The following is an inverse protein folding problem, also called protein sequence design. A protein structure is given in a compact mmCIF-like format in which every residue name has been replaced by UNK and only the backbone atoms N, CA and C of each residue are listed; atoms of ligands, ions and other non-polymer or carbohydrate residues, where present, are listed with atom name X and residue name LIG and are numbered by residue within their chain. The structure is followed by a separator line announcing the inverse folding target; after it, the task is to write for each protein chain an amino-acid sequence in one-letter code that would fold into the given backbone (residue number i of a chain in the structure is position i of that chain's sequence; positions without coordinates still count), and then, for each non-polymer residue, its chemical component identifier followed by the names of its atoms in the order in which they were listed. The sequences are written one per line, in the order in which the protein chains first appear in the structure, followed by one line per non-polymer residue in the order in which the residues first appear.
data_IF_168275017804
#
_entry.id   IF_168275017804
#
_cell.length_a   1.000
_cell.length_b   1.000
_cell.length_c   1.000
_cell.angle_alpha   90.00
_cell.angle_beta   90.00
_cell.angle_gamma   90.00
#
_symmetry.space_group_name_H-M   'P 1'
#
loop_
_entity.id
_entity.type
_entity.pdbx_description
1 polymer ?
#
# COMPACT_ATOMS: atom_id res chain seq x y z
N UNK A 1 -28.56 42.94 -17.36
CA UNK A 1 -27.70 42.65 -18.01
C UNK A 1 -26.84 41.46 -17.23
N UNK A 2 -27.25 40.64 -17.26
CA UNK A 2 -25.98 39.14 -16.68
C UNK A 2 -25.06 38.60 -17.44
N UNK A 3 -23.88 38.53 -16.87
CA UNK A 3 -22.92 38.46 -17.58
C UNK A 3 -22.50 36.75 -17.57
N UNK A 4 -23.19 36.39 -18.72
CA UNK A 4 -22.28 34.91 -18.86
C UNK A 4 -20.94 34.85 -18.78
N UNK A 5 -21.03 34.28 -17.18
CA UNK A 5 -19.86 33.68 -16.59
C UNK A 5 -19.78 32.36 -17.72
N UNK A 6 -18.92 32.44 -18.66
CA UNK A 6 -18.50 31.35 -19.72
C UNK A 6 -17.08 30.81 -18.49
N UNK A 7 -17.84 29.74 -18.06
CA UNK A 7 -16.96 28.64 -17.13
C UNK A 7 -16.02 27.75 -18.40
N UNK A 8 -14.88 28.25 -18.97
CA UNK A 8 -14.13 27.87 -19.70
C UNK A 8 -13.16 27.44 -18.70
N UNK A 9 -13.61 26.41 -17.51
CA UNK A 9 -12.16 25.75 -16.63
C UNK A 9 -12.27 24.39 -17.49
N UNK A 10 -10.89 24.19 -17.56
CA UNK A 10 -10.10 22.98 -18.22
C UNK A 10 -10.51 22.23 -17.20
N UNK A 11 -11.73 21.16 -17.70
CA UNK A 11 -12.29 19.49 -17.21
C UNK A 11 -11.69 18.89 -16.75
N UNK A 12 -10.37 18.91 -16.27
CA UNK A 12 -9.82 17.85 -16.06
C UNK A 12 -10.25 17.00 -14.56
N UNK A 13 -11.27 17.32 -14.33
CA UNK A 13 -12.04 16.81 -13.38
C UNK A 13 -12.92 15.46 -13.55
N UNK A 14 -12.94 14.06 -13.44
CA UNK A 14 -12.90 13.06 -13.58
C UNK A 14 -13.29 12.06 -12.10
N UNK A 15 -13.64 13.12 -11.43
CA UNK A 15 -13.89 12.62 -10.13
C UNK A 15 -15.17 12.22 -10.31
N UNK A 16 -16.16 12.25 -10.52
CA UNK A 16 -17.45 11.76 -10.87
C UNK A 16 -18.78 11.64 -12.18
N UNK A 17 -17.04 11.80 -13.45
CA UNK A 17 -17.35 10.94 -14.28
C UNK A 17 -16.47 9.94 -14.77
N UNK A 18 -16.48 8.56 -16.02
CA UNK A 18 -15.60 7.69 -16.58
C UNK A 18 -14.64 8.52 -17.27
N UNK A 19 -13.38 7.74 -17.08
CA UNK A 19 -12.09 8.49 -17.31
C UNK A 19 -11.91 7.85 -18.77
N UNK A 20 -11.88 9.40 -19.62
CA UNK A 20 -11.64 9.03 -21.80
C UNK A 20 -10.29 8.19 -21.14
N UNK A 21 -10.12 7.51 -22.65
CA UNK A 21 -8.48 6.85 -22.66
C UNK A 21 -7.38 8.11 -22.47
N UNK A 22 -7.94 9.41 -23.42
CA UNK A 22 -6.69 10.23 -23.51
C UNK A 22 -6.02 10.53 -22.52
N UNK A 23 -6.85 10.57 -21.38
CA UNK A 23 -6.53 11.16 -20.00
C UNK A 23 -6.07 9.93 -18.92
N UNK A 24 -5.93 8.90 -19.72
CA UNK A 24 -5.83 7.58 -18.70
C UNK A 24 -3.81 7.34 -18.13
N UNK A 25 -3.65 7.33 -16.86
CA UNK A 25 -2.87 7.11 -16.34
C UNK A 25 -1.38 6.53 -16.96
N UNK A 26 -0.05 7.20 -17.90
CA UNK A 26 0.94 5.94 -19.12
C UNK A 26 1.21 4.23 -17.59
N UNK A 27 1.59 3.28 -18.18
CA UNK A 27 1.75 2.27 -17.89
C UNK A 27 3.02 2.27 -16.74
N UNK A 28 3.93 3.46 -17.52
CA UNK A 28 5.24 3.42 -16.77
C UNK A 28 4.89 4.35 -15.11
N UNK A 29 3.99 5.10 -15.26
CA UNK A 29 3.80 5.73 -13.76
C UNK A 29 3.13 4.94 -12.96
N UNK A 30 1.76 4.20 -13.67
CA UNK A 30 1.19 2.94 -13.03
C UNK A 30 2.01 2.39 -12.16
N UNK A 31 3.19 1.21 -12.90
CA UNK A 31 4.12 0.61 -12.22
C UNK A 31 5.09 1.04 -11.31
N UNK A 32 5.45 2.57 -11.25
CA UNK A 32 5.77 3.43 -9.79
C UNK A 32 4.99 3.80 -8.71
N UNK A 33 3.91 3.83 -8.66
CA UNK A 33 3.02 3.59 -8.11
C UNK A 33 2.81 2.60 -7.23
N UNK A 34 2.64 1.44 -8.03
CA UNK A 34 2.63 0.14 -7.44
C UNK A 34 4.04 -0.61 -6.76
N UNK A 35 5.14 0.45 -7.17
CA UNK A 35 6.59 -0.12 -6.89
C UNK A 35 6.16 0.66 -5.20
N UNK A 36 5.82 1.66 -5.15
CA UNK A 36 5.52 2.17 -3.71
C UNK A 36 4.91 1.68 -3.00
N UNK A 37 3.80 1.16 -2.95
CA UNK A 37 2.63 -0.31 -2.10
C UNK A 37 3.68 -0.82 -1.61
N UNK A 38 4.47 -1.77 -2.65
CA UNK A 38 5.41 -2.89 -2.40
C UNK A 38 6.26 -2.61 -1.28
N UNK A 39 7.26 -1.32 -0.82
CA UNK A 39 7.92 -0.98 0.32
C UNK A 39 7.45 -0.97 1.67
N UNK A 40 6.01 -0.85 1.65
CA UNK A 40 5.31 -0.63 3.13
C UNK A 40 5.95 -1.84 4.11
N UNK A 41 5.80 -1.14 5.41
CA UNK A 41 6.65 -2.05 6.64
C UNK A 41 5.41 -3.00 6.96
N UNK A 42 4.21 -2.65 6.62
CA UNK A 42 3.10 -3.91 6.83
C UNK A 42 3.16 -5.06 6.38
N UNK A 43 3.80 -5.09 5.63
CA UNK A 43 3.91 -6.52 4.48
C UNK A 43 5.22 -7.27 5.15
N UNK A 44 6.36 -6.69 5.67
CA UNK A 44 7.15 -7.04 6.60
C UNK A 44 6.52 -8.15 7.90
N UNK A 45 6.09 -6.97 8.96
CA UNK A 45 5.53 -7.29 10.13
C UNK A 45 4.15 -8.36 9.94
N UNK A 46 3.55 -8.16 8.98
CA UNK A 46 2.56 -9.51 8.91
C UNK A 46 2.79 -10.28 8.52
N UNK A 47 3.92 -10.73 7.33
CA UNK A 47 4.34 -11.97 7.05
C UNK A 47 5.32 -12.57 8.31
N UNK A 48 5.95 -11.89 9.15
CA UNK A 48 6.84 -12.18 10.31
C UNK A 48 5.50 -12.94 11.66
N UNK A 49 4.65 -11.76 11.51
CA UNK A 49 3.79 -12.46 12.65
C UNK A 49 3.36 -13.50 12.35
N UNK A 50 3.01 -13.99 10.67
CA UNK A 50 2.36 -14.94 10.60
C UNK A 50 3.14 -16.24 10.81
N UNK A 51 4.60 -16.28 10.12
CA UNK A 51 5.66 -16.99 10.43
C UNK A 51 5.68 -17.48 11.90
N UNK A 52 6.12 -16.69 12.48
CA UNK A 52 5.97 -16.52 14.47
C UNK A 52 4.89 -17.83 14.58
N UNK A 53 3.93 -17.52 14.55
CA UNK A 53 2.27 -17.90 15.15
C UNK A 53 2.43 -19.29 14.26
N UNK A 54 2.36 -19.66 12.93
CA UNK A 54 1.86 -20.48 12.63
C UNK A 54 2.80 -21.42 11.39
N UNK A 55 3.77 -21.07 11.93
CA UNK A 55 5.42 -21.71 11.06
C UNK A 55 5.66 -21.02 9.70
N UNK A 56 6.98 -21.00 9.17
CA UNK A 56 7.26 -20.40 7.95
C UNK A 56 6.65 -20.90 6.87
N UNK A 57 6.63 -22.30 6.75
CA UNK A 57 5.94 -23.20 5.60
C UNK A 57 4.32 -22.65 5.43
N UNK A 58 3.60 -22.83 6.15
CA UNK A 58 2.50 -22.44 6.33
C UNK A 58 2.37 -20.78 5.70
N UNK A 59 3.30 -20.38 6.50
CA UNK A 59 2.65 -18.85 6.48
C UNK A 59 3.29 -18.23 4.87
N UNK A 60 4.11 -18.91 4.23
CA UNK A 60 4.51 -19.31 2.13
C UNK A 60 3.56 -19.45 1.90
N UNK A 61 3.01 -20.51 2.37
CA UNK A 61 1.68 -21.32 1.10
C UNK A 61 0.26 -20.02 1.27
N UNK A 62 0.68 -19.86 2.49
CA UNK A 62 -0.76 -18.71 3.04
C UNK A 62 -0.69 -17.68 1.99
N UNK A 63 0.19 -16.94 2.15
CA UNK A 63 0.45 -15.62 1.45
C UNK A 63 0.28 -16.43 -0.22
N UNK A 64 1.17 -16.69 -0.75
CA UNK A 64 1.20 -17.73 -1.77
C UNK A 64 -0.38 -17.87 -2.22
N UNK A 65 -1.30 -18.72 -1.85
CA UNK A 65 -2.97 -18.99 -1.82
C UNK A 65 -3.24 -17.42 -2.25
N UNK A 66 -2.83 -16.88 -1.00
CA UNK A 66 -3.90 -15.16 -1.22
C UNK A 66 -3.30 -14.55 -2.15
N UNK A 67 -2.12 -14.25 -2.80
CA UNK A 67 -2.02 -14.13 -3.84
C UNK A 67 -2.60 -14.49 -5.08
N UNK A 68 -2.47 -15.78 -5.26
CA UNK A 68 -3.19 -15.85 -6.08
C UNK A 68 -4.97 -16.07 -5.89
N UNK A 69 -5.46 -16.25 -5.31
CA UNK A 69 -6.99 -15.91 -5.13
C UNK A 69 -6.95 -13.90 -5.52
N UNK A 70 -6.21 -13.36 -4.87
CA UNK A 70 -6.82 -12.09 -5.06
C UNK A 70 -5.80 -11.91 -6.31
N UNK A 71 -5.08 -12.33 -7.12
CA UNK A 71 -4.73 -11.54 -8.55
C UNK A 71 -5.76 -11.80 -9.58
N UNK A 72 -6.03 -13.48 -9.37
CA UNK A 72 -7.11 -13.52 -10.42
C UNK A 72 -8.35 -12.44 -9.91
N UNK A 73 -9.23 -12.68 -8.90
CA UNK A 73 -10.28 -11.55 -8.79
C UNK A 73 -10.25 -10.20 -8.88
N UNK A 74 -8.99 -9.59 -8.93
CA UNK A 74 -8.38 -8.29 -9.38
C UNK A 74 -8.04 -8.67 -10.78
N UNK A 75 -7.55 -9.27 -11.18
CA UNK A 75 -7.72 -9.26 -12.88
C UNK A 75 -8.33 -8.87 -13.43
N UNK A 76 -9.98 -9.62 -12.88
CA UNK A 76 -10.89 -9.65 -14.06
C UNK A 76 -11.30 -8.30 -13.44
N UNK A 77 -11.50 -7.93 -12.35
CA UNK A 77 -12.04 -6.23 -12.16
C UNK A 77 -11.18 -5.23 -12.93
N UNK A 78 -10.30 -5.33 -12.48
CA UNK A 78 -9.03 -4.38 -13.26
C UNK A 78 -9.21 -4.25 -15.03
N UNK A 79 -9.59 -5.62 -15.41
CA UNK A 79 -9.99 -5.69 -16.85
C UNK A 79 -11.33 -4.47 -17.24
N UNK A 80 -12.42 -5.08 -16.37
CA UNK A 80 -13.58 -4.55 -16.83
C UNK A 80 -13.34 -2.65 -16.36
N UNK A 81 -12.60 -2.00 -15.29
CA UNK A 81 -12.31 -0.54 -15.23
C UNK A 81 -11.34 -0.11 -16.09
N UNK A 82 -10.45 -0.90 -16.92
CA UNK A 82 -9.65 -0.30 -17.49
C UNK A 82 -10.60 -0.33 -19.23
N UNK A 83 -11.69 -1.15 -19.23
CA UNK A 83 -12.46 -1.15 -20.60
C UNK A 83 -13.27 -0.05 -19.98
N UNK A 84 -14.17 0.17 -19.24
CA UNK A 84 -15.19 1.10 -18.51
C UNK A 84 -14.69 2.66 -18.39
N UNK A 85 -13.58 2.77 -18.14
CA UNK A 85 -12.88 4.20 -17.36
C UNK A 85 -13.47 4.18 -15.94
N UNK A 86 -14.29 3.15 -14.86
CA UNK A 86 -15.05 3.68 -13.94
C UNK A 86 -14.00 3.36 -12.92
N UNK A 87 -14.17 4.31 -12.15
CA UNK A 87 -13.27 4.38 -10.74
C UNK A 87 -14.30 3.20 -9.60
N UNK A 88 -13.36 2.84 -8.58
CA UNK A 88 -14.48 1.83 -7.47
C UNK A 88 -16.08 2.33 -6.63
N UNK A 89 -15.69 3.70 -7.12
CA UNK A 89 -16.54 4.50 -6.33
C UNK A 89 -17.93 4.86 -7.58
N UNK A 90 -17.25 5.32 -8.50
CA UNK A 90 -18.73 4.97 -9.71
C UNK A 90 -18.98 3.67 -10.14
N UNK A 91 -18.21 3.14 -9.91
CA UNK A 91 -18.51 0.66 -10.26
C UNK A 91 -19.78 0.68 -9.37
N UNK A 92 -19.60 1.25 -8.06
CA UNK A 92 -20.34 0.91 -6.76
C UNK A 92 -21.97 1.70 -7.31
N UNK A 93 -21.42 3.12 -7.60
CA UNK A 93 -22.50 3.70 -8.04
C UNK A 93 -23.67 3.08 -8.79
N UNK A 94 -22.69 2.41 -9.84
CA UNK A 94 -23.15 1.69 -10.78
C UNK A 94 -24.12 0.67 -10.25
N UNK A 95 -23.75 -0.32 -9.79
CA UNK A 95 -24.47 -1.23 -8.87
C UNK A 95 -25.57 -1.12 -8.01
N UNK A 96 -25.37 -0.16 -7.03
CA UNK A 96 -26.12 -0.04 -5.39
C UNK A 96 -26.20 1.66 -5.37
N UNK A 97 -26.52 2.39 -6.24
CA UNK A 97 -26.66 3.59 -6.57
C UNK A 97 -26.11 4.52 -5.32
N UNK A 98 -26.33 5.45 -5.11
CA UNK A 98 -26.04 6.58 -4.14
C UNK A 98 -25.01 6.11 -2.99
N UNK A 99 -25.75 5.26 -2.37
CA UNK A 99 -25.81 4.56 -1.05
C UNK A 99 -24.50 4.08 -1.16
N UNK A 100 -24.54 3.12 -2.22
CA UNK A 100 -23.12 2.20 -2.28
C UNK A 100 -21.57 2.90 -3.23
N UNK A 101 -22.09 4.03 -3.42
CA UNK A 101 -21.09 4.96 -3.60
C UNK A 101 -20.35 5.36 -2.51
N UNK A 102 -21.02 5.92 -1.29
CA UNK A 102 -20.80 6.53 -0.43
C UNK A 102 -20.46 5.34 0.62
N UNK A 103 -20.86 4.16 0.80
CA UNK A 103 -19.87 2.64 1.25
C UNK A 103 -18.69 2.73 0.96
N UNK A 104 -18.33 2.54 -0.71
CA UNK A 104 -17.04 2.13 -1.13
C UNK A 104 -16.07 2.98 -0.70
N UNK A 105 -16.56 4.44 -0.69
CA UNK A 105 -15.53 5.84 -0.36
C UNK A 105 -15.28 5.63 0.95
N UNK A 106 -16.26 5.23 2.12
CA UNK A 106 -15.90 5.32 2.94
C UNK A 106 -14.95 4.10 3.73
N UNK A 107 -15.60 3.37 3.27
CA UNK A 107 -14.31 1.97 3.59
C UNK A 107 -13.04 2.28 2.86
N UNK A 108 -12.69 2.55 1.78
CA UNK A 108 -11.52 3.27 1.10
C UNK A 108 -10.70 4.20 2.37
N UNK A 109 -11.62 4.95 2.38
CA UNK A 109 -11.45 6.02 3.43
C UNK A 109 -10.50 5.60 5.09
N UNK A 110 -11.40 4.78 5.84
CA UNK A 110 -11.17 4.12 6.83
C UNK A 110 -10.10 3.30 6.21
N UNK A 111 -9.70 2.49 5.46
CA UNK A 111 -8.54 1.58 5.27
C UNK A 111 -7.20 2.65 5.04
N UNK A 112 -7.39 3.63 3.62
CA UNK A 112 -6.63 4.64 4.18
C UNK A 112 -6.13 5.65 5.34
N UNK A 113 -6.79 5.47 5.98
CA UNK A 113 -6.37 5.63 7.86
C UNK A 113 -5.50 4.69 8.28
N UNK A 114 -5.95 3.70 8.20
CA UNK A 114 -5.29 3.00 8.90
C UNK A 114 -4.51 2.95 8.64
N UNK A 115 -3.63 2.31 7.30
CA UNK A 115 -2.34 2.25 6.77
C UNK A 115 -1.65 3.27 6.90
N UNK A 116 -2.11 4.84 6.94
CA UNK A 116 -1.63 5.95 7.68
C UNK A 116 -1.09 6.04 8.56
N UNK A 117 -2.14 5.33 9.46
CA UNK A 117 -1.46 5.46 11.47
C UNK A 117 -0.49 4.07 11.42
N UNK A 118 -0.88 3.63 11.12
CA UNK A 118 0.14 1.74 11.66
C UNK A 118 0.94 2.19 10.45
N UNK A 119 1.84 2.71 9.38
CA UNK A 119 2.91 3.10 8.70
C UNK A 119 3.80 4.37 9.68
N UNK A 120 2.77 5.52 9.86
CA UNK A 120 3.35 6.71 10.90
C UNK A 120 3.92 6.20 11.97
N UNK A 121 3.02 4.99 12.67
CA UNK A 121 3.61 4.39 13.86
C UNK A 121 4.85 3.90 14.17
N UNK A 122 5.19 3.22 13.03
CA UNK A 122 6.58 1.96 12.40
C UNK A 122 7.27 3.35 12.42
N UNK A 123 7.11 4.29 11.68
CA UNK A 123 8.40 5.47 11.11
C UNK A 123 8.44 6.06 12.60
N UNK A 124 7.70 6.72 13.63
CA UNK A 124 7.89 7.21 14.75
C UNK A 124 8.98 6.32 15.63
N UNK A 125 8.52 4.72 16.14
CA UNK A 125 9.01 3.90 16.75
C UNK A 125 10.69 4.09 16.25
N UNK A 126 10.86 3.88 15.25
CA UNK A 126 12.03 3.84 14.47
C UNK A 126 12.58 4.90 14.77
N UNK A 127 12.04 6.90 14.47
CA UNK A 127 12.94 7.38 14.99
C UNK A 127 13.23 7.58 16.77
N UNK A 128 12.55 7.05 17.57
CA UNK A 128 13.02 6.80 18.74
C UNK A 128 13.85 6.23 19.42
N UNK A 129 13.65 5.13 18.34
CA UNK A 129 14.52 4.28 18.78
C UNK A 129 16.47 4.98 18.23
N UNK A 130 16.39 6.04 17.17
CA UNK A 130 17.49 5.99 16.62
C UNK A 130 17.65 7.36 17.31
N UNK A 131 16.79 8.21 18.16
CA UNK A 131 17.17 9.42 18.80
C UNK A 131 16.36 9.15 20.23
N UNK A 132 16.61 8.72 21.01
CA UNK A 132 16.01 7.97 22.04
C UNK A 132 15.90 9.71 23.23
N UNK A 133 16.24 10.29 23.19
CA UNK A 133 16.10 11.60 23.85
C UNK A 133 14.85 11.95 23.08
N UNK A 134 14.23 11.82 22.17
CA UNK A 134 12.98 12.08 22.40
C UNK A 134 11.63 11.09 22.40
N UNK A 135 10.55 11.77 23.44
CA UNK A 135 9.60 11.03 23.55
C UNK A 135 8.95 10.68 22.34
N UNK A 136 8.28 9.58 22.25
CA UNK A 136 7.21 8.45 21.51
C UNK A 136 6.06 9.82 20.75
N UNK A 137 5.53 10.84 21.56
CA UNK A 137 4.56 11.80 21.61
C UNK A 137 5.30 13.07 20.72
N UNK A 138 6.72 12.98 20.56
CA UNK A 138 6.93 14.21 20.21
C UNK A 138 8.04 13.13 18.36
N UNK A 139 7.74 12.03 18.89
CA UNK A 139 8.00 11.65 17.24
C UNK A 139 6.82 11.28 16.16
N UNK A 140 5.76 10.74 17.21
CA UNK A 140 4.88 10.86 16.04
C UNK A 140 4.08 12.57 15.52
N UNK A 141 4.54 13.57 16.69
CA UNK A 141 4.42 15.04 15.90
C UNK A 141 4.76 15.06 15.17
N UNK A 142 6.66 14.62 15.05
CA UNK A 142 6.84 15.18 13.76
C UNK A 142 6.82 14.02 12.41
N UNK A 143 6.41 13.16 13.04
CA UNK A 143 5.53 12.17 11.41
C UNK A 143 4.64 12.83 10.74
N UNK A 144 3.69 13.15 11.79
CA UNK A 144 2.63 14.19 11.31
C UNK A 144 2.58 15.60 10.81
N UNK A 145 3.97 16.14 11.47
CA UNK A 145 4.39 17.17 10.65
C UNK A 145 5.13 17.13 9.48
N UNK A 146 5.47 15.78 9.11
CA UNK A 146 6.53 16.22 8.08
C UNK A 146 5.74 15.40 6.76
N UNK A 147 4.65 14.15 7.25
CA UNK A 147 3.46 13.41 6.55
C UNK A 147 2.74 14.72 5.16
N UNK A 148 1.96 15.85 6.41
CA UNK A 148 0.92 16.35 5.71
C UNK A 148 1.55 17.73 4.95
N UNK A 149 2.39 18.09 5.09
CA UNK A 149 3.38 19.01 3.70
C UNK A 149 3.61 18.31 2.55
N UNK A 150 3.90 16.57 2.64
CA UNK A 150 4.07 15.91 1.89
C UNK A 150 3.40 15.59 0.98
N UNK A 151 1.91 15.41 1.35
CA UNK A 151 0.65 15.29 0.36
C UNK A 151 0.08 16.44 -0.17
N UNK A 152 -0.08 17.42 0.50
CA UNK A 152 -0.85 18.56 -0.26
C UNK A 152 0.47 19.23 -1.48
N UNK A 153 1.65 18.99 -2.04
CA UNK A 153 2.15 19.35 -3.21
C UNK A 153 1.77 18.75 -4.56
N UNK A 154 2.58 19.27 -5.66
CA UNK A 154 2.82 18.34 -6.94
C UNK A 154 3.25 17.18 -7.06
N UNK A 155 2.99 16.37 -5.90
CA UNK A 155 3.82 14.83 -5.25
C UNK A 155 3.85 14.05 -5.44
N UNK A 156 2.71 14.11 -6.78
CA UNK A 156 2.47 12.58 -7.27
C UNK A 156 4.06 12.14 -8.37
N UNK A 157 4.14 12.96 -9.53
CA UNK A 157 5.40 13.02 -10.40
C UNK A 157 6.45 13.11 -9.60
N UNK A 158 6.89 14.16 -8.01
CA UNK A 158 8.07 13.26 -7.33
C UNK A 158 8.14 12.49 -6.34
N UNK A 159 7.10 12.00 -5.51
CA UNK A 159 7.00 10.68 -5.43
C UNK A 159 7.21 9.40 -6.18
N UNK A 160 7.16 9.62 -7.47
CA UNK A 160 7.02 8.45 -8.51
C UNK A 160 8.88 8.75 -8.66
N UNK A 161 8.88 10.01 -8.80
CA UNK A 161 10.78 9.70 -8.95
C UNK A 161 11.13 9.22 -7.87
N UNK A 162 11.01 9.57 -6.23
CA UNK A 162 11.34 9.25 -5.27
C UNK A 162 11.55 7.64 -4.90
N UNK A 163 10.22 7.05 -5.15
CA UNK A 163 9.91 6.00 -5.00
C UNK A 163 11.04 4.52 -6.04
N UNK A 164 11.12 5.48 -7.28
CA UNK A 164 12.09 5.03 -8.07
C UNK A 164 13.64 4.80 -7.26
N UNK A 165 14.03 5.66 -6.85
CA UNK A 165 15.27 5.48 -5.94
C UNK A 165 15.16 5.03 -4.68
N UNK A 166 14.24 5.12 -3.79
CA UNK A 166 13.99 4.44 -2.82
C UNK A 166 14.18 2.97 -2.94
N UNK A 167 13.68 2.45 -3.43
CA UNK A 167 13.08 0.94 -3.95
C UNK A 167 14.46 0.14 -3.92
N UNK A 168 15.20 0.56 -5.25
CA UNK A 168 16.63 -0.27 -4.96
C UNK A 168 16.90 -0.13 -3.78
N UNK A 169 17.54 0.65 -3.60
CA UNK A 169 18.23 0.95 -2.05
C UNK A 169 17.41 0.15 -0.85
N UNK A 170 15.97 0.18 -0.79
CA UNK A 170 15.15 -0.86 0.17
C UNK A 170 15.65 -2.41 0.05
N UNK A 171 15.28 -2.66 -1.64
CA UNK A 171 15.50 -3.89 -1.57
C UNK A 171 17.22 -4.74 -1.25
N UNK A 172 18.18 -3.96 -1.71
CA UNK A 172 19.42 -3.71 -1.43
C UNK A 172 19.73 -3.78 0.22
N UNK A 173 19.19 -3.20 0.81
CA UNK A 173 18.77 -2.70 2.38
C UNK A 173 18.39 -4.52 2.72
N UNK A 174 17.54 -4.63 2.45
CA UNK A 174 16.31 -6.30 3.23
C UNK A 174 17.69 -7.18 2.67
N UNK A 175 18.10 -7.58 1.92
CA UNK A 175 18.72 -8.58 0.95
C UNK A 175 19.85 -8.33 1.83
N UNK A 176 20.43 -7.50 2.12
CA UNK A 176 22.16 -7.35 3.30
C UNK A 176 21.54 -7.54 4.81
N UNK A 177 20.25 -7.07 5.03
CA UNK A 177 19.80 -7.40 6.34
C UNK A 177 19.76 -8.98 6.45
N UNK A 178 19.37 -9.64 5.41
CA UNK A 178 18.75 -11.09 5.63
C UNK A 178 19.89 -11.64 5.52
N UNK A 179 21.10 -11.17 4.32
CA UNK A 179 21.94 -11.76 4.45
C UNK A 179 23.14 -11.60 5.65
N UNK A 180 23.15 -11.26 6.31
CA UNK A 180 23.90 -10.25 7.75
C UNK A 180 23.35 -11.41 8.88
N UNK A 181 21.49 -11.13 8.93
CA UNK A 181 20.63 -12.40 9.69
C UNK A 181 21.09 -13.70 9.37
N UNK A 182 21.65 -14.57 8.40
CA UNK A 182 21.56 -15.92 8.27
C UNK A 182 23.43 -15.88 8.76
N UNK A 183 23.95 -15.13 8.47
CA UNK A 183 25.49 -15.11 8.62
C UNK A 183 25.50 -15.20 10.30
N UNK A 184 24.80 -14.03 11.36
CA UNK A 184 24.98 -14.50 12.44
C UNK A 184 24.16 -15.65 12.95
N UNK A 185 22.97 -15.71 13.09
CA UNK A 185 21.92 -16.61 13.90
C UNK A 185 22.28 -18.29 13.06
N UNK A 186 22.55 -18.47 11.72
CA UNK A 186 22.91 -19.83 11.07
C UNK A 186 21.52 -20.00 10.41
N UNK A 187 21.45 -21.08 9.71
CA UNK A 187 19.92 -21.41 9.28
C UNK A 187 19.68 -22.74 10.42
N UNK A 188 18.66 -22.44 11.11
CA UNK A 188 18.57 -23.22 11.97
C UNK A 188 17.09 -24.11 11.16
N UNK A 189 17.62 -25.95 11.23
CA UNK A 189 17.18 -27.01 10.65
C UNK A 189 15.66 -27.27 11.05
N UNK A 190 14.92 -25.99 11.77
CA UNK A 190 13.36 -26.14 12.62
C UNK A 190 12.24 -27.22 11.32
N UNK A 191 13.17 -27.02 9.83
CA UNK A 191 12.06 -27.49 8.94
C UNK A 191 11.03 -28.66 9.46
N UNK A 192 12.07 -29.66 9.92
CA UNK A 192 11.39 -31.28 10.49
C UNK A 192 10.51 -31.30 11.53
N UNK A 193 11.22 -30.67 12.84
CA UNK A 193 10.11 -30.89 13.88
C UNK A 193 8.72 -30.46 13.78
N UNK A 194 8.32 -29.00 13.00
CA UNK A 194 6.69 -28.97 13.20
C UNK A 194 5.65 -29.51 12.47
N UNK A 195 6.57 -30.03 11.37
CA UNK A 195 5.57 -31.20 10.55
C UNK A 195 5.33 -32.75 11.23
N UNK A 196 6.25 -33.15 12.30
CA UNK A 196 5.49 -33.84 13.01
C UNK A 196 4.69 -33.95 13.96
N UNK A 197 4.77 -32.21 14.92
CA UNK A 197 3.64 -31.92 15.71
C UNK A 197 2.23 -32.07 15.15
N UNK A 198 2.09 -31.51 14.09
CA UNK A 198 0.89 -31.83 13.45
C UNK A 198 0.39 -32.76 13.33
N UNK A 199 0.59 -33.75 13.62
CA UNK A 199 -0.13 -35.20 13.66
C UNK A 199 -0.68 -35.52 14.71
N UNK A 200 -0.52 -34.76 15.81
CA UNK A 200 -0.81 -35.64 16.93
C UNK A 200 -1.58 -34.58 17.69
N UNK A 201 -2.47 -34.10 17.30
CA UNK A 201 -3.57 -33.38 17.85
C UNK A 201 -4.49 -33.54 16.78
#
# INVERSE_FOLDING_TARGET
MAATLSQQGDSTDYSVVAVPATHRMPKGSLTMAWWGICSAMFWLVVSATLAMTFGTANAIIGLLLSVVTYAVINGVISRYAIRTGLSVALFSRVLFGHKGAVLATLIFFATATYYSMFEGSVIAIAIQNYVPNLSLNQAYLLVVLYSVPLILGRVQNWMDKLNGVLLPFYLIGLVALVAMTVKQYGYSNARRSWFVRANYT
#
